data_IF_088008955110
#
_entry.id   IF_088008955110
#
_cell.length_a   1.000
_cell.length_b   1.000
_cell.length_c   1.000
_cell.angle_alpha   90.00
_cell.angle_beta   90.00
_cell.angle_gamma   90.00
#
_symmetry.space_group_name_H-M   'P 1'
#
loop_
_entity.id
_entity.type
_entity.pdbx_description
1 polymer ?
#
# COMPACT_ATOMS: atom_id res chain seq x y z
N UNK A 1 4.63 -3.60 -34.78
CA UNK A 1 6.73 -3.63 -35.17
C UNK A 1 7.20 -2.47 -34.60
N UNK A 2 8.14 -2.76 -33.59
CA UNK A 2 8.82 -1.68 -33.16
C UNK A 2 10.19 -1.07 -33.84
N UNK A 3 9.86 -0.38 -35.22
CA UNK A 3 11.06 -0.04 -35.94
C UNK A 3 11.46 1.28 -35.40
N UNK A 4 12.77 1.44 -35.11
CA UNK A 4 12.26 3.13 -34.43
C UNK A 4 12.94 3.82 -35.39
N UNK A 5 13.47 3.42 -36.31
CA UNK A 5 14.18 4.15 -37.72
C UNK A 5 12.84 4.51 -38.66
N UNK A 6 11.92 3.73 -38.40
CA UNK A 6 10.85 4.20 -39.15
C UNK A 6 10.42 5.59 -39.61
N UNK A 7 10.60 6.05 -40.33
CA UNK A 7 10.83 7.79 -40.84
C UNK A 7 9.00 8.00 -41.40
N UNK A 8 8.43 7.17 -41.91
CA UNK A 8 7.29 7.17 -42.99
C UNK A 8 6.18 5.67 -43.24
N UNK A 9 5.42 5.32 -42.83
CA UNK A 9 4.08 4.36 -43.85
C UNK A 9 4.17 5.24 -45.20
N UNK A 10 5.03 4.98 -45.93
CA UNK A 10 4.66 5.50 -47.33
C UNK A 10 4.82 4.61 -48.45
N UNK A 11 4.03 4.59 -49.20
CA UNK A 11 4.12 3.89 -50.53
C UNK A 11 4.84 4.43 -51.42
N UNK A 12 6.40 3.60 -51.31
CA UNK A 12 6.40 4.03 -52.67
C UNK A 12 5.47 3.11 -54.32
N UNK A 13 5.62 4.02 -54.94
CA UNK A 13 4.97 3.69 -56.27
C UNK A 13 5.11 2.09 -56.87
N UNK A 14 3.85 1.66 -56.72
CA UNK A 14 3.83 0.46 -57.59
C UNK A 14 3.34 -0.74 -56.84
N UNK A 15 3.42 -1.06 -55.77
CA UNK A 15 2.87 -2.27 -54.55
C UNK A 15 1.27 -1.87 -53.92
N UNK A 16 0.66 -2.95 -53.95
CA UNK A 16 -0.90 -2.60 -53.36
C UNK A 16 -0.75 -2.01 -51.64
N UNK A 17 -2.01 -1.60 -51.84
CA UNK A 17 -2.72 -0.75 -50.43
C UNK A 17 -2.39 -2.40 -49.17
N UNK A 18 -1.98 -1.52 -47.71
CA UNK A 18 -2.00 -2.59 -47.09
C UNK A 18 -3.27 -3.69 -47.47
N UNK A 19 -3.14 -4.89 -46.81
CA UNK A 19 -3.89 -6.14 -47.21
C UNK A 19 -5.60 -6.01 -47.15
N UNK A 20 -6.84 -5.63 -47.87
CA UNK A 20 -7.77 -5.63 -47.48
C UNK A 20 -8.10 -6.68 -46.10
N UNK A 21 -7.62 -7.51 -45.35
CA UNK A 21 -7.76 -8.12 -44.55
C UNK A 21 -7.03 -8.13 -43.49
N UNK A 22 -6.24 -6.94 -43.45
CA UNK A 22 -5.48 -6.44 -42.46
C UNK A 22 -6.67 -6.14 -40.92
N UNK A 23 -6.49 -6.83 -39.80
CA UNK A 23 -7.14 -7.07 -38.24
C UNK A 23 -6.65 -6.46 -37.52
N UNK A 24 -5.20 -6.15 -37.29
CA UNK A 24 -4.72 -5.65 -36.36
C UNK A 24 -3.45 -4.66 -36.75
N UNK A 25 -3.31 -3.50 -36.36
CA UNK A 25 -2.26 -2.81 -36.77
C UNK A 25 -1.79 -1.88 -35.49
N UNK A 26 -0.37 -2.41 -35.59
CA UNK A 26 0.77 -1.60 -33.82
C UNK A 26 1.90 -1.12 -34.34
N UNK A 27 2.06 0.03 -33.68
CA UNK A 27 2.61 0.94 -34.23
C UNK A 27 3.54 1.32 -32.29
N UNK A 28 4.31 0.68 -32.24
CA UNK A 28 4.86 1.47 -31.16
C UNK A 28 6.52 1.70 -31.07
N UNK A 29 6.63 2.77 -29.90
CA UNK A 29 8.34 2.88 -30.09
C UNK A 29 8.97 3.46 -31.70
N UNK A 30 8.21 4.10 -32.44
CA UNK A 30 8.69 4.82 -33.63
C UNK A 30 9.12 5.84 -33.66
N UNK A 31 10.90 6.24 -33.10
CA UNK A 31 11.03 7.96 -32.18
C UNK A 31 10.73 8.44 -33.75
N UNK A 32 11.29 7.99 -34.86
CA UNK A 32 11.23 8.85 -36.12
C UNK A 32 9.97 8.91 -37.23
N UNK A 33 8.94 8.46 -36.63
CA UNK A 33 8.23 8.21 -37.37
C UNK A 33 6.99 9.63 -37.43
N UNK A 34 7.07 10.37 -38.58
CA UNK A 34 6.80 11.86 -38.39
C UNK A 34 5.01 11.71 -38.56
N UNK A 35 4.49 11.04 -39.63
CA UNK A 35 3.13 11.20 -40.11
C UNK A 35 2.49 9.84 -40.38
N UNK A 36 1.02 9.50 -40.54
CA UNK A 36 0.72 8.23 -40.69
C UNK A 36 -0.33 8.77 -42.04
N UNK A 37 -0.40 7.92 -43.14
CA UNK A 37 -0.98 8.16 -44.02
C UNK A 37 -2.39 7.76 -43.90
N UNK A 38 -3.34 9.06 -44.51
CA UNK A 38 -4.80 8.66 -44.65
C UNK A 38 -5.26 7.39 -45.32
N UNK A 39 -4.36 7.45 -46.56
CA UNK A 39 -5.21 5.98 -47.57
C UNK A 39 -4.59 4.87 -46.99
N UNK A 40 -3.82 4.35 -45.71
CA UNK A 40 -4.02 3.58 -45.10
C UNK A 40 -5.28 2.93 -44.21
N UNK A 41 -5.54 4.09 -43.62
CA UNK A 41 -6.92 3.85 -42.14
C UNK A 41 -8.12 3.64 -43.39
N UNK A 42 -8.06 4.29 -44.72
CA UNK A 42 -9.28 4.28 -45.43
C UNK A 42 -9.49 2.82 -46.17
N UNK A 43 -8.20 2.18 -46.37
CA UNK A 43 -8.30 1.19 -46.70
C UNK A 43 -8.57 -0.46 -45.88
N UNK A 44 -8.04 0.00 -44.93
CA UNK A 44 -8.75 -1.35 -43.73
C UNK A 44 -9.96 -1.33 -43.53
N UNK A 45 -11.16 -1.58 -43.64
CA UNK A 45 -12.38 -1.99 -42.96
C UNK A 45 -12.50 -2.97 -42.32
N UNK A 46 -11.73 -4.11 -42.16
CA UNK A 46 -11.37 -5.27 -41.39
C UNK A 46 -10.79 -5.11 -39.94
N UNK A 47 -10.41 -3.67 -40.12
CA UNK A 47 -9.43 -3.34 -38.66
C UNK A 47 -10.12 -3.12 -37.29
N UNK A 48 -9.54 -4.35 -36.55
CA UNK A 48 -10.37 -4.32 -35.36
C UNK A 48 -9.32 -3.96 -33.75
N UNK A 49 -7.95 -3.80 -34.22
CA UNK A 49 -7.26 -3.43 -33.05
C UNK A 49 -6.07 -2.41 -34.30
N UNK A 50 -6.15 -1.47 -33.58
CA UNK A 50 -5.32 0.09 -33.96
C UNK A 50 -4.74 0.46 -32.78
N UNK A 51 -3.26 0.54 -32.40
CA UNK A 51 -2.32 1.09 -31.54
C UNK A 51 -1.09 1.51 -32.18
N UNK A 52 -1.52 2.80 -31.87
CA UNK A 52 0.18 4.14 -32.14
C UNK A 52 0.63 4.81 -30.76
N UNK A 53 1.43 4.17 -29.92
CA UNK A 53 2.42 4.32 -28.62
C UNK A 53 3.58 4.67 -28.97
N UNK A 54 4.04 5.85 -28.16
CA UNK A 54 5.28 5.97 -27.93
C UNK A 54 6.32 6.55 -29.46
N UNK A 55 5.14 7.13 -30.12
CA UNK A 55 5.87 8.09 -31.27
C UNK A 55 6.07 9.45 -31.04
N UNK A 56 7.77 9.46 -30.53
CA UNK A 56 7.62 10.97 -30.08
C UNK A 56 8.02 11.56 -31.44
N UNK A 57 8.21 11.78 -32.64
CA UNK A 57 7.89 12.67 -33.89
C UNK A 57 6.82 12.81 -34.41
N UNK A 58 5.56 11.95 -33.78
CA UNK A 58 4.37 11.96 -34.56
C UNK A 58 4.09 13.15 -34.68
N UNK A 59 3.56 13.92 -35.69
CA UNK A 59 2.90 15.15 -35.79
C UNK A 59 1.56 14.76 -35.98
N UNK A 60 1.29 14.35 -37.03
CA UNK A 60 -0.24 14.65 -37.71
C UNK A 60 -0.50 13.05 -37.28
N UNK A 61 -1.89 12.82 -37.27
CA UNK A 61 -2.76 11.52 -37.63
C UNK A 61 -3.84 11.51 -38.19
N UNK A 62 -4.21 10.69 -38.79
CA UNK A 62 -5.02 10.89 -39.86
C UNK A 62 -6.68 11.22 -39.50
N UNK A 63 -7.48 12.37 -39.67
CA UNK A 63 -8.33 13.19 -39.56
C UNK A 63 -9.36 11.90 -39.85
N UNK A 64 -10.13 11.53 -38.57
CA UNK A 64 -11.62 10.79 -38.88
C UNK A 64 -11.42 9.29 -39.03
N UNK A 65 -11.56 8.54 -37.90
CA UNK A 65 -11.33 7.04 -37.78
C UNK A 65 -12.80 6.62 -37.97
N UNK A 66 -14.20 7.62 -37.69
CA UNK A 66 -15.37 7.32 -37.30
C UNK A 66 -16.17 5.93 -38.09
N UNK A 67 -15.45 5.79 -39.68
CA UNK A 67 -15.34 5.23 -40.79
C UNK A 67 -14.76 3.65 -40.99
N UNK A 68 -14.36 2.85 -39.59
CA UNK A 68 -13.88 2.10 -39.29
C UNK A 68 -14.71 0.78 -38.21
N UNK A 69 -15.35 0.19 -39.06
CA UNK A 69 -16.61 -0.73 -38.47
C UNK A 69 -16.39 -1.91 -37.72
N UNK A 70 -15.25 -2.14 -37.75
CA UNK A 70 -14.52 -3.13 -36.98
C UNK A 70 -14.04 -2.91 -35.57
N UNK A 71 -13.53 -2.14 -35.38
CA UNK A 71 -12.22 -1.17 -34.22
C UNK A 71 -13.42 -1.83 -33.09
N UNK A 72 -12.50 -2.69 -32.50
CA UNK A 72 -13.17 -3.12 -30.70
C UNK A 72 -11.94 -2.72 -30.18
N UNK A 73 -11.01 -2.30 -30.30
CA UNK A 73 -9.40 -2.03 -29.38
C UNK A 73 -8.26 -0.64 -30.29
N UNK A 74 -8.31 0.28 -29.59
CA UNK A 74 -7.91 1.67 -30.50
C UNK A 74 -6.92 2.32 -28.91
N UNK A 75 -5.56 2.30 -29.36
CA UNK A 75 -4.83 3.11 -28.60
C UNK A 75 -4.02 3.92 -29.33
N UNK A 76 -4.07 5.16 -28.64
CA UNK A 76 -3.40 5.94 -29.47
C UNK A 76 -2.91 7.39 -28.29
N UNK A 77 -1.78 6.65 -27.86
CA UNK A 77 -0.79 7.08 -26.44
C UNK A 77 0.44 7.93 -26.43
N UNK A 78 1.15 8.36 -25.96
CA UNK A 78 2.30 8.63 -25.56
C UNK A 78 3.09 9.05 -27.07
N UNK A 79 2.41 10.34 -27.76
CA UNK A 79 3.07 10.67 -29.16
C UNK A 79 2.99 12.94 -28.52
N UNK A 80 4.22 13.32 -27.94
CA UNK A 80 4.34 14.38 -27.20
C UNK A 80 4.30 15.42 -28.33
N UNK A 81 4.92 15.34 -30.25
CA UNK A 81 4.48 15.73 -30.74
C UNK A 81 3.18 15.84 -31.78
N UNK A 82 2.39 15.08 -31.31
CA UNK A 82 1.08 14.95 -31.98
C UNK A 82 0.72 15.87 -31.84
N UNK A 83 -0.14 16.78 -32.75
CA UNK A 83 -1.15 18.12 -32.77
C UNK A 83 -2.25 18.14 -33.15
N UNK A 84 -2.64 17.38 -34.37
CA UNK A 84 -3.95 16.86 -34.51
C UNK A 84 -4.76 15.86 -34.00
N UNK A 85 -5.91 15.76 -33.14
CA UNK A 85 -6.43 14.82 -32.84
C UNK A 85 -7.10 14.18 -33.38
N UNK A 86 -7.30 12.64 -33.50
CA UNK A 86 -8.58 11.66 -34.41
C UNK A 86 -9.96 12.46 -33.77
N UNK A 87 -10.78 12.36 -34.97
CA UNK A 87 -12.14 12.87 -34.52
C UNK A 87 -13.03 11.37 -34.56
N UNK A 88 -14.46 10.95 -34.75
CA UNK A 88 -15.38 10.04 -34.57
C UNK A 88 -15.41 9.19 -34.19
N UNK A 89 -14.13 9.07 -32.97
CA UNK A 89 -13.88 7.74 -32.02
C UNK A 89 -15.09 7.14 -30.85
N UNK A 90 -16.41 8.36 -31.11
CA UNK A 90 -17.09 7.99 -30.62
C UNK A 90 -17.85 7.16 -31.36
N UNK A 91 -18.15 7.16 -32.34
CA UNK A 91 -19.27 6.79 -33.44
C UNK A 91 -18.86 5.37 -33.15
N UNK A 92 -17.81 4.31 -32.84
CA UNK A 92 -17.46 2.97 -32.93
C UNK A 92 -18.35 2.59 -31.94
N UNK A 93 -19.30 1.33 -32.82
CA UNK A 93 -20.32 0.19 -31.96
C UNK A 93 -19.89 -1.07 -31.44
N UNK A 94 -18.56 -1.07 -31.61
CA UNK A 94 -18.02 -2.43 -31.12
C UNK A 94 -16.54 -1.80 -30.23
N UNK A 95 -16.16 -0.29 -30.28
CA UNK A 95 -15.16 -0.17 -29.22
C UNK A 95 -15.64 -0.68 -27.49
N UNK A 96 -14.48 -1.98 -27.30
CA UNK A 96 -14.46 -2.21 -25.96
C UNK A 96 -13.15 -1.59 -24.90
N UNK A 97 -12.13 -1.56 -25.86
CA UNK A 97 -10.59 -0.89 -25.10
C UNK A 97 -10.59 0.65 -25.66
N UNK A 98 -10.26 1.89 -25.01
CA UNK A 98 -9.46 2.58 -25.68
C UNK A 98 -8.56 3.28 -24.65
N UNK A 99 -7.66 3.75 -25.13
CA UNK A 99 -6.59 3.83 -24.58
C UNK A 99 -6.07 5.88 -25.37
N UNK A 100 -5.93 6.70 -24.65
CA UNK A 100 -5.72 8.40 -25.93
C UNK A 100 -5.37 8.96 -24.56
N UNK A 101 -4.08 9.89 -25.10
CA UNK A 101 -3.68 11.12 -24.26
C UNK A 101 -1.96 10.90 -24.18
N UNK A 102 -1.84 11.87 -23.80
CA UNK A 102 0.17 12.15 -23.73
C UNK A 102 0.78 12.54 -25.46
N UNK A 103 -0.37 13.56 -25.85
CA UNK A 103 -0.35 14.19 -27.18
C UNK A 103 0.89 15.87 -26.86
N UNK A 104 0.96 16.77 -27.58
CA UNK A 104 1.46 17.76 -27.61
C UNK A 104 0.65 18.49 -25.93
N UNK A 105 1.32 19.40 -25.63
CA UNK A 105 1.25 20.27 -24.35
C UNK A 105 0.51 21.46 -24.89
N UNK A 106 0.75 21.89 -27.01
CA UNK A 106 0.23 23.12 -27.10
C UNK A 106 -1.06 22.91 -27.34
N UNK A 107 -2.05 21.41 -27.03
CA UNK A 107 -3.82 20.33 -26.95
C UNK A 107 -4.16 21.37 -25.92
N UNK A 108 -5.21 22.35 -26.31
CA UNK A 108 -6.07 22.68 -25.13
C UNK A 108 -7.39 21.96 -25.00
N UNK A 109 -7.74 21.90 -24.28
CA UNK A 109 -8.44 21.02 -23.30
C UNK A 109 -9.64 20.77 -24.25
N UNK A 110 -10.91 21.82 -24.98
CA UNK A 110 -11.80 21.88 -25.46
C UNK A 110 -11.29 20.67 -26.50
N UNK A 111 -10.03 20.76 -27.64
CA UNK A 111 -9.83 19.79 -28.69
C UNK A 111 -9.66 18.71 -27.99
N UNK A 112 -9.03 18.25 -27.12
CA UNK A 112 -9.31 16.62 -26.45
C UNK A 112 -10.46 16.01 -26.04
N UNK A 113 -11.50 17.11 -25.83
CA UNK A 113 -12.79 16.84 -25.39
C UNK A 113 -13.65 16.84 -26.94
N UNK A 114 -13.28 17.13 -27.61
CA UNK A 114 -13.73 17.25 -29.10
C UNK A 114 -13.86 15.97 -29.78
N UNK A 115 -12.38 15.73 -29.41
CA UNK A 115 -11.94 13.91 -29.83
C UNK A 115 -12.70 12.87 -29.47
N UNK A 116 -13.18 13.08 -28.29
CA UNK A 116 -14.29 12.33 -27.92
C UNK A 116 -15.71 12.06 -27.67
N UNK A 117 -15.83 13.25 -28.48
CA UNK A 117 -17.37 13.67 -28.96
C UNK A 117 -18.15 12.10 -29.15
N UNK A 118 -19.75 11.81 -28.79
CA UNK A 118 -20.67 11.16 -28.80
C UNK A 118 -19.84 9.85 -27.95
N UNK A 119 -18.58 9.69 -28.17
CA UNK A 119 -18.29 8.55 -26.78
C UNK A 119 -19.24 8.07 -25.68
N UNK A 120 -20.40 9.11 -25.27
CA UNK A 120 -20.79 8.87 -23.98
C UNK A 120 -22.20 7.71 -24.74
N UNK A 121 -21.99 7.84 -26.17
CA UNK A 121 -23.34 6.77 -26.89
C UNK A 121 -22.78 5.35 -26.73
N UNK A 122 -21.33 5.10 -26.28
CA UNK A 122 -20.58 3.83 -26.23
C UNK A 122 -21.77 2.73 -24.98
N UNK A 123 -21.86 1.52 -25.74
CA UNK A 123 -22.11 0.40 -25.01
C UNK A 123 -21.65 -0.26 -24.97
N UNK A 124 -20.39 -0.72 -25.56
CA UNK A 124 -19.51 -1.48 -25.59
C UNK A 124 -17.99 -1.30 -24.94
N UNK A 125 -17.85 0.15 -24.76
CA UNK A 125 -16.58 0.69 -24.15
C UNK A 125 -16.85 -0.33 -22.49
N UNK A 126 -15.16 -0.81 -22.34
CA UNK A 126 -15.27 -1.91 -20.82
C UNK A 126 -13.94 -0.93 -20.58
N UNK A 127 -13.01 -0.57 -21.02
CA UNK A 127 -11.61 -0.16 -21.08
C UNK A 127 -11.25 1.07 -21.22
N UNK A 128 -11.08 2.26 -20.75
CA UNK A 128 -10.64 3.50 -21.05
C UNK A 128 -9.13 3.81 -19.75
N UNK A 129 -8.24 4.23 -20.80
CA UNK A 129 -7.38 4.95 -19.70
C UNK A 129 -6.77 6.64 -20.99
N UNK A 130 -6.88 7.06 -20.00
CA UNK A 130 -7.22 9.02 -20.35
C UNK A 130 -5.39 9.49 -19.67
N UNK A 131 -4.72 10.07 -20.71
CA UNK A 131 -3.17 11.06 -20.57
C UNK A 131 -3.55 12.05 -20.74
N UNK A 132 -3.89 13.32 -19.64
CA UNK A 132 -3.66 14.22 -19.81
C UNK A 132 -2.95 14.79 -18.92
N UNK A 133 -2.83 16.45 -19.22
CA UNK A 133 -2.24 17.36 -18.65
C UNK A 133 -2.21 18.27 -16.82
N UNK A 134 -1.52 18.64 -16.16
CA UNK A 134 -1.76 19.16 -14.88
C UNK A 134 -2.37 20.68 -14.77
N UNK A 135 -2.32 21.46 -16.53
CA UNK A 135 -2.93 22.65 -16.17
C UNK A 135 -4.73 22.37 -17.01
N UNK A 136 -4.89 20.69 -17.48
CA UNK A 136 -6.18 20.08 -17.17
C UNK A 136 -7.00 20.26 -15.92
N UNK A 137 -7.86 21.13 -15.42
CA UNK A 137 -8.29 21.40 -14.00
C UNK A 137 -9.87 20.59 -14.17
N UNK A 138 -10.07 19.76 -15.29
CA UNK A 138 -10.92 19.39 -15.28
C UNK A 138 -11.15 17.66 -16.44
N UNK A 139 -12.00 17.13 -16.32
CA UNK A 139 -12.13 15.43 -17.09
C UNK A 139 -13.16 15.62 -17.64
N UNK A 140 -12.90 14.95 -18.78
CA UNK A 140 -13.57 15.15 -20.06
C UNK A 140 -15.49 14.97 -19.62
N UNK A 141 -16.52 15.77 -19.82
CA UNK A 141 -17.80 15.20 -19.51
C UNK A 141 -18.55 14.08 -19.85
N UNK A 142 -18.35 13.61 -21.49
CA UNK A 142 -18.58 12.44 -21.72
C UNK A 142 -18.27 10.79 -20.80
N UNK A 143 -17.55 11.30 -19.90
CA UNK A 143 -17.39 10.00 -19.14
C UNK A 143 -18.13 9.83 -18.44
N UNK A 144 -19.21 10.70 -17.53
CA UNK A 144 -20.51 10.59 -16.90
C UNK A 144 -21.69 9.61 -17.21
N UNK A 145 -21.35 9.65 -18.41
CA UNK A 145 -22.88 8.62 -18.98
C UNK A 145 -22.41 7.16 -19.87
N UNK A 146 -20.43 6.90 -19.34
CA UNK A 146 -20.15 5.25 -19.62
C UNK A 146 -20.48 4.61 -18.78
N UNK A 147 -21.49 4.22 -18.83
CA UNK A 147 -22.29 3.46 -17.26
C UNK A 147 -21.37 1.77 -17.68
N UNK A 148 -20.82 1.55 -18.65
CA UNK A 148 -21.03 -0.14 -19.09
C UNK A 148 -19.16 -0.34 -18.92
N UNK A 149 -18.51 0.76 -18.53
CA UNK A 149 -17.27 0.62 -17.73
C UNK A 149 -16.85 0.43 -16.99
N UNK A 150 -15.86 -1.14 -17.26
CA UNK A 150 -15.06 -1.52 -15.76
C UNK A 150 -14.14 -1.33 -15.61
N UNK A 151 -12.81 -0.38 -16.39
CA UNK A 151 -11.58 -0.33 -15.88
C UNK A 151 -11.73 1.10 -16.74
N UNK A 152 -10.76 2.13 -15.63
CA UNK A 152 -10.75 3.46 -15.69
C UNK A 152 -9.40 3.82 -15.25
N UNK A 153 -8.86 4.07 -16.10
CA UNK A 153 -7.38 4.97 -15.51
C UNK A 153 -7.30 6.41 -15.83
N UNK A 154 -6.55 7.27 -14.98
CA UNK A 154 -6.67 8.72 -15.24
C UNK A 154 -5.29 9.02 -14.94
N UNK A 155 -4.38 9.67 -16.07
CA UNK A 155 -3.19 9.68 -15.73
C UNK A 155 -3.06 11.86 -16.09
N UNK A 156 -2.14 12.08 -15.36
CA UNK A 156 -1.71 13.61 -15.55
C UNK A 156 -2.78 14.85 -15.01
N UNK A 157 -3.74 14.45 -15.03
CA UNK A 157 -5.03 15.91 -14.58
C UNK A 157 -4.74 16.16 -13.60
N UNK A 158 -4.50 17.76 -13.99
CA UNK A 158 -5.20 18.49 -12.97
C UNK A 158 -6.41 18.88 -11.99
N UNK A 159 -6.84 17.68 -11.91
CA UNK A 159 -7.96 17.84 -11.25
C UNK A 159 -8.04 18.17 -9.73
N UNK A 160 -8.46 19.22 -8.95
CA UNK A 160 -8.43 19.08 -7.44
C UNK A 160 -9.44 17.92 -6.77
N UNK A 161 -10.28 18.25 -6.90
CA UNK A 161 -11.49 16.70 -7.05
C UNK A 161 -11.96 15.95 -7.97
N UNK A 162 -11.90 14.69 -7.46
CA UNK A 162 -12.94 14.12 -8.23
C UNK A 162 -14.16 14.36 -8.48
N UNK A 163 -15.07 14.08 -9.76
CA UNK A 163 -16.55 14.62 -10.01
C UNK A 163 -17.37 14.06 -9.17
N UNK A 164 -18.53 14.10 -8.50
CA UNK A 164 -19.62 13.47 -8.53
C UNK A 164 -20.08 12.33 -9.31
N UNK A 165 -20.42 12.91 -10.34
CA UNK A 165 -20.48 12.01 -11.26
C UNK A 165 -19.68 10.68 -11.73
N UNK A 166 -18.97 10.49 -10.99
CA UNK A 166 -18.02 9.02 -10.74
C UNK A 166 -18.97 8.07 -10.13
N UNK A 167 -20.04 8.41 -9.49
CA UNK A 167 -20.99 7.62 -8.27
C UNK A 167 -21.57 6.65 -9.97
N UNK A 168 -21.64 7.55 -10.73
CA UNK A 168 -22.68 7.10 -12.00
C UNK A 168 -21.95 6.17 -12.38
N UNK A 169 -20.78 5.50 -12.34
CA UNK A 169 -19.98 4.13 -13.05
C UNK A 169 -20.57 2.93 -12.81
N UNK A 170 -21.46 2.83 -11.99
CA UNK A 170 -21.84 1.70 -11.38
C UNK A 170 -21.54 0.52 -12.31
N UNK A 171 -21.28 0.12 -13.04
CA UNK A 171 -20.08 -1.19 -13.83
C UNK A 171 -18.62 -0.82 -13.54
N UNK A 172 -18.00 -0.24 -12.61
CA UNK A 172 -16.42 -0.16 -12.56
C UNK A 172 -15.84 -0.71 -12.10
N UNK A 173 -14.97 -1.65 -11.85
CA UNK A 173 -14.58 -2.84 -11.18
C UNK A 173 -13.36 -2.33 -10.83
N UNK A 174 -12.05 -1.37 -12.00
CA UNK A 174 -10.80 -1.16 -11.53
C UNK A 174 -10.78 0.96 -11.81
N UNK A 175 -10.02 1.21 -11.06
CA UNK A 175 -10.28 2.94 -10.83
C UNK A 175 -8.51 2.90 -10.50
N UNK A 176 -7.99 3.32 -11.28
CA UNK A 176 -6.65 3.51 -11.31
C UNK A 176 -6.21 5.56 -11.48
N UNK A 177 -5.81 6.18 -10.65
CA UNK A 177 -5.27 7.30 -10.90
C UNK A 177 -4.33 7.51 -10.50
N UNK A 178 -3.42 8.54 -11.48
CA UNK A 178 -1.92 8.23 -11.65
C UNK A 178 -1.28 9.41 -11.57
N UNK A 179 -0.51 10.05 -11.03
CA UNK A 179 0.42 11.74 -11.17
C UNK A 179 -0.64 12.45 -11.51
N UNK A 180 -1.73 12.85 -10.50
CA UNK A 180 -2.99 13.82 -10.02
C UNK A 180 -2.61 14.63 -9.06
N UNK A 181 -1.37 15.49 -9.58
CA UNK A 181 -0.61 16.05 -8.29
C UNK A 181 -1.28 17.21 -7.76
N UNK A 182 -2.71 17.44 -8.23
CA UNK A 182 -3.18 18.48 -7.36
C UNK A 182 -4.69 17.71 -6.87
N UNK A 183 -5.01 16.87 -6.92
CA UNK A 183 -6.29 16.02 -6.58
C UNK A 183 -5.79 15.82 -5.15
N UNK A 184 -7.09 16.35 -4.35
CA UNK A 184 -6.54 16.41 -2.26
C UNK A 184 -8.69 15.94 -2.27
N UNK A 185 -9.57 15.67 -2.73
CA UNK A 185 -10.73 15.21 -2.37
C UNK A 185 -11.01 14.34 -3.53
N UNK A 186 -11.91 12.80 -2.75
CA UNK A 186 -12.51 12.30 -3.28
C UNK A 186 -14.37 12.56 -3.57
N UNK A 187 -15.22 11.84 -4.59
CA UNK A 187 -16.74 12.84 -4.54
C UNK A 187 -17.18 12.35 -2.95
N UNK A 188 -18.59 12.83 -3.22
CA UNK A 188 -19.29 12.59 -1.72
C UNK A 188 -19.28 11.05 -1.51
N UNK A 189 -19.23 10.37 0.08
CA UNK A 189 -19.38 9.46 0.61
C UNK A 189 -20.62 8.89 -0.52
N UNK A 190 -21.64 9.02 -0.75
CA UNK A 190 -23.11 8.83 -1.09
C UNK A 190 -22.24 8.31 -2.56
N UNK A 191 -21.62 9.08 -3.59
CA UNK A 191 -21.85 8.92 -4.84
C UNK A 191 -20.83 7.53 -4.64
N UNK A 192 -19.77 8.01 -3.79
CA UNK A 192 -18.16 6.34 -4.23
C UNK A 192 -19.16 4.90 -3.29
N UNK A 193 -20.10 5.30 -2.62
CA UNK A 193 -21.22 4.16 -2.41
C UNK A 193 -21.50 3.35 -3.43
N UNK A 194 -22.27 4.02 -4.23
CA UNK A 194 -22.72 3.91 -5.83
C UNK A 194 -22.33 3.07 -6.29
N UNK A 195 -20.52 2.87 -6.11
CA UNK A 195 -19.82 2.16 -6.95
C UNK A 195 -19.53 0.50 -6.50
N UNK A 196 -20.86 0.00 -6.50
CA UNK A 196 -21.01 -1.29 -5.32
C UNK A 196 -20.14 -1.97 -6.18
N UNK A 197 -19.78 -2.32 -7.49
CA UNK A 197 -18.30 -3.11 -8.36
C UNK A 197 -17.22 -3.20 -8.35
N UNK A 198 -16.57 -1.79 -7.53
CA UNK A 198 -15.35 -1.67 -7.57
C UNK A 198 -14.81 -2.39 -6.28
N UNK A 199 -13.67 -3.26 -7.26
CA UNK A 199 -13.01 -4.09 -6.17
C UNK A 199 -11.58 -3.14 -5.96
N UNK A 200 -11.01 -2.45 -6.84
CA UNK A 200 -9.64 -2.51 -7.11
C UNK A 200 -9.67 -0.37 -6.97
N UNK A 201 -9.27 0.03 -6.23
CA UNK A 201 -8.62 1.70 -6.07
C UNK A 201 -6.84 1.44 -6.08
N UNK A 202 -6.25 2.04 -7.47
CA UNK A 202 -5.02 2.68 -6.76
C UNK A 202 -4.67 4.43 -7.33
N UNK A 203 -4.08 4.58 -6.30
CA UNK A 203 -3.79 6.07 -6.06
C UNK A 203 -2.39 6.15 -5.88
N UNK A 204 -1.73 6.71 -7.36
CA UNK A 204 0.00 7.10 -7.26
C UNK A 204 0.23 8.02 -7.53
N UNK A 205 1.57 9.01 -6.91
CA UNK A 205 2.01 10.07 -7.09
C UNK A 205 1.02 11.28 -7.05
N UNK A 206 -0.15 11.54 -6.35
CA UNK A 206 -1.80 12.22 -5.91
C UNK A 206 -1.40 12.48 -4.34
N UNK A 207 -1.94 14.10 -3.93
CA UNK A 207 -1.59 14.16 -2.69
C UNK A 207 -2.47 13.23 -2.00
N UNK A 208 -4.13 13.31 -2.19
CA UNK A 208 -5.20 12.98 -1.92
C UNK A 208 -5.07 11.72 -0.90
N UNK A 209 -3.83 11.04 -0.70
CA UNK A 209 -3.53 9.80 0.29
C UNK A 209 -2.13 10.09 0.26
N UNK A 210 -1.76 11.48 0.54
CA UNK A 210 0.07 11.77 0.66
C UNK A 210 0.11 12.15 2.66
N UNK A 211 -0.90 12.82 2.68
CA UNK A 211 -0.51 13.90 4.27
C UNK A 211 -1.22 13.56 5.20
N UNK A 212 -2.29 12.46 5.48
CA UNK A 212 -3.14 12.18 6.71
C UNK A 212 -3.88 10.82 6.90
N UNK A 213 -3.59 10.28 8.07
CA UNK A 213 -4.25 8.85 8.10
C UNK A 213 -5.38 9.28 7.46
N UNK A 214 -6.07 7.72 8.29
CA UNK A 214 -7.59 7.43 8.29
C UNK A 214 -8.21 8.88 8.33
N UNK A 215 -8.31 9.83 7.47
CA UNK A 215 -9.22 11.18 7.73
C UNK A 215 -10.71 10.98 6.76
N UNK A 216 -11.59 12.24 6.51
CA UNK A 216 -12.63 11.99 5.79
C UNK A 216 -12.92 11.60 4.80
N UNK A 217 -11.62 11.30 4.36
CA UNK A 217 -11.41 10.73 2.61
C UNK A 217 -11.69 9.50 2.38
N UNK A 218 -11.21 8.68 3.96
CA UNK A 218 -11.02 7.35 3.91
C UNK A 218 -12.50 6.38 4.05
N UNK A 219 -13.13 7.41 4.59
CA UNK A 219 -14.23 7.21 5.20
C UNK A 219 -15.44 6.86 3.76
N UNK A 220 -14.97 7.81 2.55
CA UNK A 220 -15.51 7.86 1.38
C UNK A 220 -15.14 6.49 0.34
N UNK A 221 -13.96 5.86 0.39
CA UNK A 221 -13.50 5.01 -0.38
C UNK A 221 -13.39 3.47 0.16
N UNK A 222 -13.41 3.40 1.90
CA UNK A 222 -13.50 2.48 2.80
C UNK A 222 -14.61 0.84 2.52
N UNK A 223 -15.65 1.10 1.38
CA UNK A 223 -16.60 -0.01 0.74
C UNK A 223 -15.81 -0.71 -0.51
N UNK A 224 -14.29 0.24 -0.41
CA UNK A 224 -13.36 -0.73 -1.62
C UNK A 224 -12.44 -1.71 -1.05
N UNK A 225 -12.36 -3.14 -1.38
CA UNK A 225 -11.97 -4.18 -1.03
C UNK A 225 -10.61 -4.09 -1.09
N UNK A 226 -9.76 -3.48 -2.19
CA UNK A 226 -8.19 -3.71 -2.41
C UNK A 226 -7.80 -1.88 -3.22
N UNK A 227 -7.04 -1.05 -1.90
CA UNK A 227 -6.78 0.26 -2.18
C UNK A 227 -5.36 0.19 -2.15
N UNK A 228 -4.60 0.76 -3.24
CA UNK A 228 -3.49 0.70 -3.41
C UNK A 228 -2.85 2.28 -3.23
N UNK A 229 -2.16 2.80 -2.63
CA UNK A 229 -1.78 4.13 -2.23
C UNK A 229 0.23 4.60 -1.85
N UNK A 230 0.70 5.23 -2.66
CA UNK A 230 2.11 5.55 -2.73
C UNK A 230 3.14 3.93 -2.95
N UNK A 231 2.58 3.23 -3.58
CA UNK A 231 2.93 1.48 -3.51
C UNK A 231 2.70 0.54 -2.01
N UNK A 232 2.28 0.98 -1.41
CA UNK A 232 1.35 0.77 -0.19
C UNK A 232 0.01 0.35 -0.50
N UNK A 233 -0.21 -1.01 -0.01
CA UNK A 233 -1.58 -1.95 -0.41
C UNK A 233 -2.27 -2.40 1.36
N UNK A 234 -3.51 -1.42 1.40
CA UNK A 234 -4.14 -1.38 2.29
C UNK A 234 -5.45 -2.42 1.66
N UNK A 235 -6.05 -3.14 2.80
CA UNK A 235 -6.56 -4.50 2.73
C UNK A 235 -7.71 -4.18 3.63
N UNK A 236 -9.25 -4.12 2.86
CA UNK A 236 -10.11 -4.33 3.63
C UNK A 236 -10.82 -5.71 4.41
N UNK A 237 -10.73 -5.11 5.66
CA UNK A 237 -12.08 -6.68 6.45
C UNK A 237 -13.41 -6.83 5.52
N UNK A 238 -13.78 -8.03 5.77
CA UNK A 238 -14.88 -8.51 5.94
C UNK A 238 -15.31 -7.90 7.34
N UNK A 239 -16.68 -7.21 7.32
CA UNK A 239 -17.14 -6.51 8.71
C UNK A 239 -17.76 -7.26 9.63
N UNK A 240 -16.59 -6.98 10.72
CA UNK A 240 -16.67 -7.13 12.53
C UNK A 240 -15.40 -6.34 13.11
N UNK A 241 -16.06 -5.73 14.30
CA UNK A 241 -15.39 -4.68 15.17
C UNK A 241 -14.09 -5.09 15.99
N UNK A 242 -12.92 -4.41 15.56
CA UNK A 242 -11.87 -4.76 16.28
C UNK A 242 -10.45 -5.16 15.82
N UNK A 243 -9.23 -4.94 15.30
CA UNK A 243 -8.03 -5.65 15.02
C UNK A 243 -8.43 -5.75 14.04
N UNK A 244 -6.94 -5.86 13.31
CA UNK A 244 -6.76 -6.15 11.69
C UNK A 244 -4.89 -5.81 11.16
N UNK A 245 -4.49 -6.15 10.55
CA UNK A 245 -3.37 -6.32 10.11
C UNK A 245 -2.91 -5.08 9.27
N UNK A 246 -1.56 -4.38 9.24
CA UNK A 246 -1.20 -3.14 8.40
C UNK A 246 0.15 -3.49 8.24
N UNK A 247 0.64 -3.78 6.80
CA UNK A 247 2.65 -3.65 6.83
C UNK A 247 2.81 -2.53 6.13
N UNK A 248 3.67 -1.34 6.54
CA UNK A 248 4.35 -0.43 6.23
C UNK A 248 5.85 -0.95 6.22
N UNK A 249 6.59 -0.58 4.75
CA UNK A 249 7.95 -0.60 4.82
C UNK A 249 8.77 0.73 4.05
N UNK A 250 10.00 0.87 4.44
CA UNK A 250 10.67 1.93 2.86
C UNK A 250 10.87 1.91 1.91
N UNK A 251 10.65 2.44 1.26
CA UNK A 251 11.14 2.18 -0.40
C UNK A 251 12.69 1.52 -0.76
N UNK A 252 13.37 1.93 -0.14
CA UNK A 252 14.56 1.14 -0.02
C UNK A 252 14.61 -1.01 0.06
N UNK A 253 13.70 -0.98 0.48
CA UNK A 253 13.82 -2.38 1.14
C UNK A 253 12.27 -3.33 -0.19
N UNK A 254 13.54 -3.98 -0.72
CA UNK A 254 12.99 -4.85 -2.18
C UNK A 254 11.83 -5.62 -1.81
N UNK A 255 10.43 -5.86 -1.09
CA UNK A 255 10.29 -6.51 -0.74
C UNK A 255 8.39 -6.63 -1.38
N UNK A 256 8.13 -7.80 -1.55
CA UNK A 256 6.63 -7.85 -2.22
C UNK A 256 5.93 -8.51 -1.35
N UNK A 257 4.39 -8.33 -1.57
CA UNK A 257 3.45 -9.07 -0.67
C UNK A 257 3.05 -10.85 -1.61
N UNK A 258 3.07 -11.60 -0.88
CA UNK A 258 3.15 -13.40 -1.08
C UNK A 258 1.51 -13.60 -0.91
N UNK A 259 1.57 -13.56 -0.11
CA UNK A 259 -0.49 -13.83 0.02
C UNK A 259 -0.90 -12.77 1.61
N UNK A 260 -2.16 -13.15 1.77
CA UNK A 260 -2.66 -12.29 2.74
C UNK A 260 -3.78 -12.89 3.35
N UNK A 261 -4.54 -12.72 4.27
CA UNK A 261 -5.81 -12.89 4.78
C UNK A 261 -6.18 -11.82 5.96
N UNK A 262 -7.66 -11.86 6.50
CA UNK A 262 -7.71 -10.90 7.58
C UNK A 262 -6.41 -11.40 8.82
N UNK A 263 -6.12 -12.73 9.24
CA UNK A 263 -5.38 -12.94 10.15
C UNK A 263 -3.33 -13.28 9.45
N UNK A 264 -3.25 -12.70 8.81
CA UNK A 264 -1.78 -12.78 7.99
C UNK A 264 -1.60 -11.80 6.82
N UNK A 265 -0.21 -11.64 6.93
CA UNK A 265 0.21 -10.87 5.64
C UNK A 265 1.76 -11.32 5.82
N UNK A 266 2.00 -11.93 4.64
CA UNK A 266 3.54 -12.05 4.10
C UNK A 266 4.05 -12.02 3.25
N UNK A 267 5.59 -11.81 3.43
CA UNK A 267 6.34 -10.52 2.67
C UNK A 267 7.12 -11.02 2.13
N UNK A 268 8.09 -11.30 0.70
CA UNK A 268 9.43 -11.70 0.19
C UNK A 268 10.01 -10.47 -0.15
N UNK A 269 11.06 -10.34 1.23
CA UNK A 269 12.05 -9.62 1.40
C UNK A 269 13.05 -10.31 0.71
N UNK A 270 14.15 -9.63 -0.70
CA UNK A 270 14.90 -9.91 -1.32
C UNK A 270 16.10 -9.27 -0.37
N UNK A 271 17.02 -10.19 -0.45
CA UNK A 271 18.32 -9.99 0.40
C UNK A 271 19.32 -10.29 -0.53
N UNK A 272 20.73 -9.63 -0.45
CA UNK A 272 22.06 -9.92 -0.69
C UNK A 272 22.48 -11.38 0.14
N UNK A 273 22.09 -11.53 1.12
CA UNK A 273 22.55 -12.96 1.39
C UNK A 273 22.20 -14.28 1.55
N UNK A 274 21.36 -14.48 0.48
CA UNK A 274 20.73 -15.43 0.31
C UNK A 274 20.33 -15.93 -1.22
N UNK A 275 20.48 -16.82 -1.73
CA UNK A 275 19.83 -17.18 -2.82
C UNK A 275 18.10 -17.35 -3.40
N UNK A 276 17.47 -17.54 -1.79
CA UNK A 276 16.27 -17.77 -1.06
C UNK A 276 15.66 -16.31 -0.29
N UNK A 277 14.35 -15.63 -0.99
CA UNK A 277 14.22 -14.71 -0.11
C UNK A 277 13.87 -14.48 1.57
N UNK A 278 13.91 -13.94 1.77
CA UNK A 278 13.38 -13.85 3.06
C UNK A 278 11.62 -13.75 3.49
N UNK A 279 11.32 -14.28 4.37
CA UNK A 279 9.73 -14.65 4.41
C UNK A 279 9.83 -13.92 6.18
N UNK A 280 9.02 -13.05 5.31
CA UNK A 280 8.48 -11.99 6.60
C UNK A 280 6.88 -12.07 7.02
N UNK A 281 5.90 -12.66 7.80
CA UNK A 281 4.82 -12.95 7.86
C UNK A 281 4.53 -12.15 9.23
N UNK A 282 3.46 -10.86 9.31
CA UNK A 282 2.70 -10.33 10.41
C UNK A 282 1.16 -11.38 10.92
N UNK A 283 1.65 -11.77 11.75
CA UNK A 283 0.00 -12.93 11.89
C UNK A 283 -0.40 -12.36 13.21
N UNK A 284 -2.33 -12.13 13.17
CA UNK A 284 -2.95 -11.90 14.03
C UNK A 284 -3.61 -13.18 14.20
N UNK A 285 -3.23 -13.96 15.18
CA UNK A 285 -4.15 -15.13 15.65
C UNK A 285 -5.66 -14.97 16.44
N UNK A 286 -6.61 -15.88 16.21
CA UNK A 286 -7.67 -15.52 16.71
C UNK A 286 -8.12 -14.85 18.18
N UNK A 287 -8.65 -13.91 18.47
CA UNK A 287 -8.58 -13.87 19.70
C UNK A 287 -10.49 -14.72 20.33
N UNK A 288 -11.11 -15.20 20.19
CA UNK A 288 -12.26 -16.14 19.81
C UNK A 288 -11.16 -17.79 19.72
N UNK A 289 -11.51 -18.18 21.20
CA UNK A 289 -11.13 -19.28 21.62
C UNK A 289 -11.81 -20.47 20.85
N UNK A 290 -12.56 -20.23 20.47
CA UNK A 290 -13.70 -21.32 19.29
C UNK A 290 -12.92 -21.06 18.04
N UNK A 291 -12.27 -20.50 17.49
CA UNK A 291 -11.02 -20.45 16.44
C UNK A 291 -9.77 -19.85 16.26
N UNK A 292 -9.27 -20.85 17.38
CA UNK A 292 -7.44 -20.48 17.67
C UNK A 292 -7.01 -21.91 17.00
N UNK A 293 -7.92 -23.01 16.72
CA UNK A 293 -7.79 -24.24 15.42
C UNK A 293 -6.97 -23.91 14.48
N UNK A 294 -8.16 -22.95 13.87
CA UNK A 294 -7.64 -22.62 12.26
C UNK A 294 -6.73 -21.22 12.13
N UNK A 295 -6.49 -20.94 12.95
CA UNK A 295 -5.11 -19.42 13.39
C UNK A 295 -3.96 -20.99 13.08
N UNK A 296 -4.18 -22.01 14.25
CA UNK A 296 -3.07 -22.39 14.11
C UNK A 296 -2.75 -23.50 12.75
N UNK A 297 -3.70 -24.03 12.38
CA UNK A 297 -3.72 -24.69 11.04
C UNK A 297 -3.50 -23.62 9.54
N UNK A 298 -3.41 -22.48 9.72
CA UNK A 298 -3.00 -21.48 9.07
C UNK A 298 -1.83 -21.10 9.26
N UNK A 299 -0.80 -21.16 10.62
CA UNK A 299 0.14 -20.66 10.73
C UNK A 299 1.03 -21.97 10.03
N UNK A 300 0.62 -23.17 10.37
CA UNK A 300 1.47 -24.60 9.26
C UNK A 300 0.87 -24.30 8.05
N UNK A 301 0.20 -23.58 7.40
CA UNK A 301 0.13 -23.80 5.75
C UNK A 301 0.74 -23.02 5.35
N UNK A 302 1.50 -21.91 6.13
CA UNK A 302 2.13 -20.59 6.23
C UNK A 302 3.72 -21.20 5.97
N UNK A 303 4.13 -21.87 6.58
CA UNK A 303 5.69 -22.16 6.78
C UNK A 303 5.59 -22.72 4.93
N UNK A 304 6.93 -21.80 5.08
CA UNK A 304 7.85 -22.06 3.48
C UNK A 304 8.61 -22.90 3.44
N UNK A 305 8.94 -23.72 4.16
CA UNK A 305 9.80 -24.34 3.90
C UNK A 305 10.86 -24.21 4.85
N UNK A 306 11.66 -25.68 5.16
CA UNK A 306 12.81 -25.61 5.96
C UNK A 306 14.20 -24.88 5.67
N UNK A 307 13.86 -24.44 4.01
CA UNK A 307 15.29 -23.92 3.46
C UNK A 307 15.26 -22.29 3.32
N UNK A 308 13.81 -22.18 3.76
CA UNK A 308 13.50 -20.44 3.10
C UNK A 308 13.37 -19.69 4.72
N UNK A 309 14.73 -19.03 4.49
CA UNK A 309 14.45 -18.31 6.33
C UNK A 309 12.88 -17.59 6.32
N UNK A 310 12.85 -17.85 7.72
CA UNK A 310 11.27 -17.22 7.99
C UNK A 310 11.24 -16.83 9.24
N UNK A 311 10.48 -15.67 9.51
CA UNK A 311 10.30 -14.64 10.37
C UNK A 311 8.84 -14.35 10.68
N UNK A 312 7.86 -14.90 11.86
CA UNK A 312 6.74 -15.13 12.14
C UNK A 312 6.86 -13.69 13.17
N UNK A 313 5.73 -12.74 12.81
CA UNK A 313 5.72 -11.86 14.08
C UNK A 313 3.88 -11.24 14.21
N UNK A 314 3.85 -11.10 15.42
CA UNK A 314 2.76 -10.44 15.79
C UNK A 314 1.79 -10.84 17.14
N UNK A 315 0.80 -10.49 17.18
CA UNK A 315 -0.34 -10.62 18.66
C UNK A 315 -0.79 -12.38 18.16
N UNK A 316 -0.56 -13.35 18.84
CA UNK A 316 -0.91 -14.59 18.53
C UNK A 316 -2.45 -14.70 19.41
N UNK A 317 -2.72 -13.79 20.42
CA UNK A 317 -3.85 -14.05 21.23
C UNK A 317 -3.70 -15.25 22.20
N UNK A 318 -2.59 -16.11 22.00
CA UNK A 318 -2.23 -17.24 22.64
C UNK A 318 -0.93 -17.40 24.08
N UNK A 319 -0.73 -17.67 24.96
CA UNK A 319 0.75 -17.79 25.71
C UNK A 319 0.96 -19.25 25.26
N UNK A 320 2.50 -19.38 25.81
CA UNK A 320 3.15 -21.20 25.43
C UNK A 320 3.10 -21.29 26.77
N UNK A 321 3.21 -20.93 28.10
CA UNK A 321 3.30 -21.13 29.44
C UNK A 321 2.27 -20.41 30.39
N UNK A 322 2.17 -21.10 31.35
CA UNK A 322 1.44 -20.62 32.42
C UNK A 322 2.09 -19.14 33.31
N UNK A 323 3.57 -18.85 33.67
CA UNK A 323 4.07 -17.85 33.48
C UNK A 323 3.74 -16.51 32.53
N UNK A 324 3.27 -16.67 31.79
CA UNK A 324 3.45 -15.63 30.41
C UNK A 324 1.78 -15.06 30.67
N UNK A 325 1.47 -15.15 31.29
CA UNK A 325 -0.10 -14.39 32.14
C UNK A 325 -0.17 -13.88 33.66
N UNK A 326 -0.45 -12.94 34.01
CA UNK A 326 -0.70 -12.59 35.22
C UNK A 326 -2.28 -12.24 35.63
N UNK A 327 -2.78 -12.41 36.64
CA UNK A 327 -4.01 -12.24 36.91
C UNK A 327 -4.61 -13.69 37.01
N UNK A 328 -6.46 -13.97 37.61
CA UNK A 328 -6.96 -15.00 38.19
C UNK A 328 -7.65 -15.95 37.41
N UNK A 329 -7.55 -15.65 35.91
CA UNK A 329 -7.92 -16.18 35.06
C UNK A 329 -6.85 -17.74 34.28
N UNK A 330 -7.07 -18.32 34.50
CA UNK A 330 -5.96 -19.67 34.43
C UNK A 330 -6.10 -19.73 32.84
N UNK A 331 -5.11 -19.74 32.38
CA UNK A 331 -5.38 -20.34 30.52
C UNK A 331 -5.00 -21.78 30.31
N UNK A 332 -6.46 -22.65 29.62
CA UNK A 332 -6.15 -23.90 29.51
C UNK A 332 -5.32 -24.63 29.14
N UNK A 333 -4.75 -25.76 29.79
CA UNK A 333 -3.19 -26.46 29.30
C UNK A 333 -3.31 -26.73 27.69
N UNK A 334 -4.89 -27.18 27.26
CA UNK A 334 -4.97 -28.20 26.22
C UNK A 334 -4.24 -26.59 25.36
N UNK A 335 -4.90 -25.45 25.20
CA UNK A 335 -5.32 -23.91 24.80
C UNK A 335 -3.61 -23.76 24.24
N UNK A 336 -2.53 -23.75 24.99
CA UNK A 336 -1.38 -23.64 25.34
C UNK A 336 -0.51 -24.30 24.27
N UNK A 337 -0.45 -25.88 24.79
CA UNK A 337 -0.24 -27.14 24.17
C UNK A 337 -0.76 -27.45 22.69
N UNK A 338 -1.77 -26.86 22.71
CA UNK A 338 -2.35 -26.97 20.80
C UNK A 338 -1.35 -25.75 20.51
N UNK A 339 -1.16 -24.53 20.48
CA UNK A 339 -0.10 -23.61 20.36
C UNK A 339 1.30 -23.67 20.37
N UNK A 340 2.21 -24.44 21.38
CA UNK A 340 3.30 -25.34 21.36
C UNK A 340 3.54 -25.76 20.61
N UNK A 341 2.21 -27.17 20.16
CA UNK A 341 2.75 -27.64 18.76
C UNK A 341 2.87 -27.43 17.29
N UNK A 342 1.95 -26.25 16.82
CA UNK A 342 1.92 -25.82 16.27
C UNK A 342 3.72 -25.57 15.77
N UNK A 343 4.00 -24.14 16.51
CA UNK A 343 5.10 -23.83 17.19
C UNK A 343 6.16 -24.97 16.58
N UNK A 344 6.53 -25.90 17.38
CA UNK A 344 7.20 -27.10 16.86
C UNK A 344 6.91 -28.31 15.52
N UNK A 345 5.74 -27.98 15.15
CA UNK A 345 5.76 -28.41 13.76
C UNK A 345 6.18 -27.32 12.93
N UNK A 346 6.31 -26.56 12.98
CA UNK A 346 6.77 -25.44 12.01
C UNK A 346 8.27 -25.14 12.02
N UNK A 347 9.17 -25.86 13.50
CA UNK A 347 10.70 -26.08 13.28
C UNK A 347 10.85 -24.47 13.91
N UNK A 348 9.82 -23.56 14.62
CA UNK A 348 9.57 -22.19 14.99
C UNK A 348 10.43 -22.06 16.50
N UNK A 349 11.57 -21.16 16.52
CA UNK A 349 11.80 -20.78 17.93
C UNK A 349 11.26 -19.41 18.73
N UNK A 350 11.16 -19.19 19.80
CA UNK A 350 10.71 -17.93 20.30
C UNK A 350 12.01 -17.24 20.36
N UNK A 351 11.73 -16.12 19.73
CA UNK A 351 12.96 -15.17 19.81
C UNK A 351 12.93 -14.10 21.03
N UNK A 352 12.40 -14.71 22.35
CA UNK A 352 12.49 -14.22 23.62
C UNK A 352 12.44 -12.76 23.37
N UNK A 353 12.06 -11.96 24.70
CA UNK A 353 12.67 -10.62 24.53
C UNK A 353 13.31 -9.95 25.59
N UNK A 354 13.25 -8.68 25.04
CA UNK A 354 14.52 -7.75 26.06
C UNK A 354 13.07 -6.81 26.42
N UNK A 355 12.97 -6.34 28.14
CA UNK A 355 12.54 -5.55 28.90
C UNK A 355 11.38 -6.02 29.00
N UNK A 356 10.03 -5.41 29.50
CA UNK A 356 9.05 -5.94 30.21
C UNK A 356 8.24 -7.46 29.67
N UNK A 357 8.30 -8.17 30.49
CA UNK A 357 7.77 -9.40 30.11
C UNK A 357 6.69 -9.79 29.49
N UNK A 358 5.44 -8.92 30.07
CA UNK A 358 3.81 -9.02 29.31
C UNK A 358 4.22 -7.61 28.37
N UNK A 359 3.21 -7.98 27.11
CA UNK A 359 2.97 -7.50 26.23
C UNK A 359 1.87 -6.67 25.87
N UNK A 360 0.55 -7.88 26.52
CA UNK A 360 -0.38 -7.06 26.80
C UNK A 360 -0.73 -6.94 28.35
N UNK A 361 -2.12 -5.70 28.55
CA UNK A 361 -3.02 -5.65 29.74
C UNK A 361 -4.06 -5.21 29.33
N UNK A 362 -4.90 -5.80 30.23
CA UNK A 362 -6.57 -5.20 30.26
C UNK A 362 -6.73 -3.82 30.65
N UNK A 363 -5.68 -3.11 30.96
CA UNK A 363 -5.98 -1.41 32.10
C UNK A 363 -6.73 -1.72 33.33
N UNK A 364 -7.39 -2.86 33.75
CA UNK A 364 -8.38 -2.64 34.64
C UNK A 364 -7.37 -2.80 36.16
N UNK A 365 -8.35 -2.21 37.01
CA UNK A 365 -7.85 -2.04 38.48
C UNK A 365 -8.20 -3.63 39.33
N UNK A 366 -7.36 -3.49 40.38
CA UNK A 366 -7.92 -4.28 41.72
C UNK A 366 -7.49 -5.81 40.70
N UNK A 367 -8.25 -7.01 41.19
CA UNK A 367 -8.13 -8.55 41.09
C UNK A 367 -8.63 -8.45 39.61
N UNK A 368 -9.40 -7.52 38.85
CA UNK A 368 -9.33 -7.50 37.46
C UNK A 368 -8.04 -7.65 36.66
N UNK A 369 -6.98 -7.02 37.20
CA UNK A 369 -6.21 -6.73 36.39
C UNK A 369 -5.46 -7.68 35.91
N UNK A 370 -5.39 -7.88 34.56
CA UNK A 370 -4.48 -9.02 34.02
C UNK A 370 -3.96 -8.68 33.04
N UNK A 371 -2.86 -9.38 32.81
CA UNK A 371 -1.18 -8.94 31.58
C UNK A 371 -0.84 -10.22 30.92
N UNK A 372 -0.46 -10.30 29.64
CA UNK A 372 -0.24 -11.61 29.07
C UNK A 372 0.74 -11.20 27.93
N UNK A 373 1.84 -12.14 28.00
CA UNK A 373 2.38 -12.06 26.41
C UNK A 373 1.68 -12.84 25.56
N UNK A 374 1.14 -12.03 24.36
CA UNK A 374 0.49 -12.11 23.35
C UNK A 374 1.13 -11.81 22.32
N UNK A 375 1.67 -10.78 22.48
CA UNK A 375 3.05 -10.52 20.72
C UNK A 375 4.57 -11.16 21.44
N UNK A 376 4.79 -11.80 19.54
CA UNK A 376 6.19 -12.50 20.04
C UNK A 376 6.71 -12.52 18.37
N UNK A 377 7.79 -12.74 18.17
CA UNK A 377 8.52 -12.65 17.20
C UNK A 377 8.54 -14.67 17.00
N UNK A 378 8.60 -15.27 16.09
CA UNK A 378 9.12 -16.55 16.00
C UNK A 378 9.97 -16.92 14.36
N UNK A 379 11.11 -17.60 15.32
CA UNK A 379 11.97 -17.88 13.85
C UNK A 379 12.68 -19.16 13.54
N UNK A 380 12.74 -19.77 12.22
CA UNK A 380 13.31 -20.90 11.85
C UNK A 380 14.89 -21.11 12.12
N UNK A 381 15.25 -22.17 11.81
CA UNK A 381 16.61 -22.30 11.70
C UNK A 381 17.34 -21.49 10.63
N UNK A 382 16.81 -21.41 9.49
CA UNK A 382 17.20 -21.04 7.98
C UNK A 382 17.21 -19.12 8.15
N UNK A 383 16.39 -18.70 9.03
CA UNK A 383 16.69 -17.09 9.83
C UNK A 383 17.88 -17.14 10.38
N UNK A 384 18.36 -17.89 11.50
CA UNK A 384 19.48 -18.01 11.80
C UNK A 384 21.22 -17.89 11.00
N UNK A 385 20.82 -19.12 9.97
CA UNK A 385 22.16 -18.94 9.10
C UNK A 385 22.08 -17.83 8.47
N UNK A 386 21.19 -16.53 8.60
CA UNK A 386 21.36 -15.66 7.90
C UNK A 386 22.04 -14.68 8.55
N UNK A 387 21.01 -14.45 9.93
CA UNK A 387 21.35 -13.63 10.89
C UNK A 387 21.88 -14.20 12.57
N UNK A 388 23.18 -14.39 12.74
CA UNK A 388 23.58 -14.97 14.46
C UNK A 388 22.62 -14.39 15.15
N UNK A 389 22.05 -13.35 14.92
CA UNK A 389 21.40 -13.01 16.10
C UNK A 389 19.80 -12.12 15.82
N UNK A 390 19.04 -13.06 16.64
CA UNK A 390 17.75 -12.03 17.04
C UNK A 390 16.89 -11.44 17.77
N UNK A 391 16.67 -10.15 18.10
CA UNK A 391 16.33 -9.60 19.52
C UNK A 391 15.44 -8.88 19.38
N UNK A 392 14.56 -9.93 20.10
CA UNK A 392 13.13 -9.18 20.27
C UNK A 392 12.60 -7.88 21.74
N UNK A 393 12.85 -6.70 21.42
CA UNK A 393 13.15 -5.88 22.49
C UNK A 393 11.28 -4.89 22.60
N UNK A 394 11.08 -5.42 23.59
CA UNK A 394 9.63 -4.97 24.24
C UNK A 394 9.44 -3.33 24.64
N UNK A 395 8.66 -2.17 23.81
CA UNK A 395 8.98 -1.41 24.00
C UNK A 395 7.94 -0.28 24.82
N UNK A 396 7.83 0.58 25.70
CA UNK A 396 7.48 0.84 26.92
C UNK A 396 6.48 1.56 25.55
N UNK A 397 5.08 1.61 26.30
CA UNK A 397 3.97 2.27 25.84
C UNK A 397 2.93 3.11 26.57
N UNK A 398 2.36 4.16 26.58
CA UNK A 398 1.35 4.93 27.22
C UNK A 398 -0.23 5.19 26.92
N UNK A 399 -0.15 4.96 25.62
CA UNK A 399 -1.97 4.77 25.22
C UNK A 399 -2.56 3.46 24.70
N UNK A 400 -1.61 2.89 24.14
CA UNK A 400 -2.19 0.91 23.63
C UNK A 400 -2.31 0.53 25.52
N UNK A 401 -3.12 -0.41 25.03
CA UNK A 401 -3.46 -1.71 25.44
C UNK A 401 -2.11 -2.67 25.24
N UNK A 402 -1.33 -2.87 23.78
CA UNK A 402 -0.23 -3.64 23.31
C UNK A 402 0.90 -2.82 23.51
N UNK A 403 2.00 -3.38 23.92
CA UNK A 403 3.40 -2.83 23.63
C UNK A 403 4.06 -3.08 22.60
N UNK A 404 4.78 -2.05 22.07
CA UNK A 404 5.43 -2.24 20.14
C UNK A 404 6.36 -2.91 20.85
N UNK A 405 6.86 -4.12 19.64
CA UNK A 405 7.78 -5.19 19.71
C UNK A 405 8.73 -4.18 18.53
N UNK A 406 10.15 -3.71 18.99
CA UNK A 406 11.22 -3.81 17.59
C UNK A 406 11.99 -5.13 17.79
N UNK A 407 12.06 -5.93 16.32
CA UNK A 407 12.89 -7.03 16.08
C UNK A 407 14.17 -6.85 15.46
N UNK A 408 15.15 -6.69 15.75
CA UNK A 408 16.41 -6.74 15.47
C UNK A 408 17.09 -7.94 15.09
N UNK A 409 17.83 -8.30 13.67
CA UNK A 409 18.24 -8.75 13.44
C UNK A 409 19.49 -8.68 12.57
N UNK A 410 20.81 -9.50 13.21
CA UNK A 410 22.04 -8.58 12.72
C UNK A 410 23.19 -9.73 12.88
N UNK A 411 24.19 -9.62 12.13
CA UNK A 411 25.01 -10.25 11.60
C UNK A 411 26.58 -10.54 12.79
N UNK A 412 26.47 -9.37 13.35
CA UNK A 412 27.60 -9.60 14.56
C UNK A 412 27.31 -10.56 15.65
N UNK A 413 28.65 -11.15 15.88
CA UNK A 413 29.22 -11.89 16.71
C UNK A 413 29.20 -10.69 17.79
N UNK A 414 28.65 -10.83 18.70
CA UNK A 414 29.12 -10.14 19.72
C UNK A 414 29.01 -10.88 21.22
N UNK A 415 30.26 -11.74 20.86
CA UNK A 415 31.38 -12.34 22.05
C UNK A 415 31.44 -11.14 22.62
N UNK A 416 31.15 -10.85 24.05
CA UNK A 416 31.29 -9.34 24.43
C UNK A 416 30.93 -9.42 25.93
N UNK A 417 31.27 -10.23 27.43
CA UNK A 417 30.89 -9.43 28.61
C UNK A 417 30.27 -8.60 28.53
N UNK A 418 28.59 -8.85 29.00
CA UNK A 418 27.61 -7.55 29.27
C UNK A 418 28.33 -7.88 30.72
N UNK A 419 29.11 -6.37 31.28
CA UNK A 419 29.17 -5.85 32.48
C UNK A 419 27.77 -5.81 33.53
N UNK A 420 27.22 -6.08 34.14
CA UNK A 420 26.07 -5.75 34.72
C UNK A 420 25.98 -4.44 35.53
N UNK A 421 25.80 -3.49 34.42
CA UNK A 421 25.61 -2.34 35.31
C UNK A 421 24.36 -2.06 35.84
N UNK A 422 23.92 -2.32 36.86
CA UNK A 422 22.37 -1.80 37.59
C UNK A 422 22.20 -0.64 37.29
N UNK A 423 21.36 0.02 35.98
CA UNK A 423 20.89 0.99 35.71
C UNK A 423 19.65 1.18 36.67
N UNK A 424 19.57 2.32 36.85
CA UNK A 424 17.99 2.66 37.74
C UNK A 424 16.84 2.96 36.67
N UNK A 425 15.85 1.64 37.01
CA UNK A 425 14.97 1.61 36.47
C UNK A 425 13.48 2.11 36.63
N UNK A 426 13.06 3.17 35.88
CA UNK A 426 11.19 3.93 36.43
C UNK A 426 10.11 2.89 35.66
N UNK A 427 9.31 2.37 35.47
CA UNK A 427 7.91 2.35 34.99
C UNK A 427 7.23 3.60 34.86
N UNK A 428 7.12 3.86 33.26
CA UNK A 428 6.28 5.47 33.03
C UNK A 428 4.99 5.41 33.44
N UNK A 429 4.53 3.94 33.94
CA UNK A 429 2.58 3.87 34.24
C UNK A 429 2.90 4.46 35.42
N UNK A 430 3.79 4.80 36.36
CA UNK A 430 3.87 5.14 37.75
C UNK A 430 3.51 6.58 37.97
N UNK A 431 4.15 7.57 36.83
CA UNK A 431 3.44 8.81 36.69
C UNK A 431 2.30 9.53 36.57
N UNK A 432 2.01 8.21 36.25
CA UNK A 432 -0.20 8.54 35.97
C UNK A 432 -0.55 8.38 37.95
N UNK A 433 0.33 8.02 38.39
CA UNK A 433 -0.95 7.32 39.93
C UNK A 433 -0.02 8.40 40.85
N UNK A 434 -1.27 9.11 41.42
CA UNK A 434 -0.62 9.98 42.99
C UNK A 434 0.08 9.40 43.78
N UNK A 435 -0.17 8.24 44.16
CA UNK A 435 0.49 7.40 45.21
C UNK A 435 2.29 7.10 44.70
N UNK A 436 2.34 6.95 43.50
CA UNK A 436 4.08 6.82 43.49
C UNK A 436 4.59 8.20 43.11
N UNK A 437 3.84 9.59 42.69
CA UNK A 437 4.13 11.05 42.78
C UNK A 437 4.50 11.23 43.99
N UNK A 438 3.71 10.95 45.57
CA UNK A 438 4.02 10.84 46.88
C UNK A 438 5.14 10.22 47.62
N UNK A 439 5.44 8.89 46.94
CA UNK A 439 6.17 8.14 47.41
C UNK A 439 7.89 9.07 46.87
N UNK A 440 7.58 9.40 46.11
CA UNK A 440 8.82 10.01 45.31
C UNK A 440 9.32 11.32 45.97
N UNK A 441 8.25 12.05 46.20
CA UNK A 441 8.24 13.49 46.52
C UNK A 441 8.89 13.40 47.96
N UNK A 442 8.06 12.40 48.71
CA UNK A 442 8.92 12.07 50.31
C UNK A 442 9.95 11.20 50.27
N UNK A 443 10.57 10.12 48.94
CA UNK A 443 11.68 10.08 49.11
C UNK A 443 13.10 11.03 48.75
N UNK A 444 12.57 12.38 47.89
CA UNK A 444 13.36 13.27 47.48
C UNK A 444 13.48 14.29 48.64
N UNK A 445 12.92 14.12 49.64
CA UNK A 445 12.67 14.59 50.22
C UNK A 445 13.47 14.38 51.90
N UNK A 446 14.16 13.21 51.87
CA UNK A 446 15.12 12.61 52.64
C UNK A 446 16.24 13.02 52.73
N UNK A 447 16.85 13.73 53.45
CA UNK A 447 18.37 14.20 53.27
C UNK A 447 19.29 12.72 53.27
N UNK A 448 20.18 12.69 52.30
CA UNK A 448 21.15 11.76 52.33
C UNK A 448 22.34 11.80 52.36
N UNK A 449 22.72 11.24 53.64
CA UNK A 449 24.02 10.99 53.95
C UNK A 449 25.35 9.76 53.08
N UNK A 450 25.33 10.62 52.17
CA UNK A 450 26.93 10.29 51.22
C UNK A 450 27.01 11.49 49.92
N UNK A 451 28.13 10.82 49.42
CA UNK A 451 28.70 11.75 48.12
C UNK A 451 28.38 10.50 46.98
N UNK A 452 26.77 10.56 46.64
CA UNK A 452 26.43 9.60 45.86
C UNK A 452 26.19 10.80 44.63
N UNK A 453 26.11 10.38 42.94
CA UNK A 453 25.85 10.66 42.20
C UNK A 453 24.33 11.87 41.83
N UNK A 454 23.66 11.92 43.42
CA UNK A 454 22.67 12.35 43.31
C UNK A 454 22.54 13.66 43.92
N UNK A 455 23.76 13.99 44.61
CA UNK A 455 24.15 15.07 44.97
C UNK A 455 24.46 15.80 43.72
N UNK A 456 25.49 15.51 42.61
CA UNK A 456 25.61 16.24 41.43
C UNK A 456 24.41 16.11 40.14
N UNK A 457 24.03 15.50 40.63
CA UNK A 457 22.54 15.78 39.75
C UNK A 457 21.57 16.97 40.33
N UNK A 458 21.54 16.85 41.83
CA UNK A 458 20.98 17.94 42.33
C UNK A 458 21.30 19.35 42.02
N UNK A 459 23.42 19.46 42.66
CA UNK A 459 23.78 20.75 41.97
C UNK A 459 23.24 21.46 40.73
N UNK A 460 23.35 20.34 39.53
CA UNK A 460 22.98 20.38 38.38
C UNK A 460 21.66 21.33 37.81
N UNK A 461 20.82 20.77 38.22
CA UNK A 461 19.29 21.08 38.43
C UNK A 461 19.07 22.39 38.89
N UNK A 462 19.84 22.45 40.82
CA UNK A 462 19.98 23.87 40.98
C UNK A 462 20.39 24.55 40.44
N UNK A 463 21.61 24.69 39.48
CA UNK A 463 22.27 25.80 38.88
C UNK A 463 21.45 25.92 37.49
N UNK A 464 21.25 25.39 36.78
CA UNK A 464 19.48 25.52 35.96
C UNK A 464 18.76 26.14 36.39
N UNK A 465 18.33 26.04 37.35
CA UNK A 465 16.68 27.01 37.79
C UNK A 465 17.07 27.99 38.30
N UNK A 466 18.65 28.00 38.76
CA UNK A 466 19.14 29.83 39.29
C UNK A 466 19.18 30.28 38.05
N UNK A 467 20.07 29.76 36.98
CA UNK A 467 20.27 30.68 35.31
C UNK A 467 18.53 30.78 35.07
N UNK A 468 17.85 29.93 35.21
CA UNK A 468 16.83 30.70 34.65
C UNK A 468 15.92 31.48 35.34
N UNK A 469 15.72 32.19 36.28
CA UNK A 469 15.30 33.26 37.49
C UNK A 469 16.54 34.37 36.73
N UNK A 470 17.71 34.45 36.51
CA UNK A 470 18.57 35.53 35.76
C UNK A 470 18.31 35.73 34.30
N UNK A 471 17.69 35.29 33.67
CA UNK A 471 17.22 35.51 32.02
C UNK A 471 15.88 36.09 32.11
N UNK A 472 15.32 36.54 33.22
CA UNK A 472 14.61 37.79 33.37
C UNK A 472 14.38 39.01 33.82
N UNK A 473 15.64 39.37 34.01
CA UNK A 473 15.92 40.86 34.29
C UNK A 473 15.91 41.78 33.45
#
# INVERSE_FOLDING_TARGET
>A
MGCRSLQSISHQSGQKCPPLSLRRLTITDCSELSCLPSEMIESTRCLELLSVTGCEKLISFPIDLGELPCISVLFINSCPELRSLPKGIGRFSNLTELDIGGFSESIDFNSFQAALDCIQQSKSLRELSLYGWEHWDSLPYQLQNLTSLRHLKSEGFGIEALPEWFGGLTSLFVLILCKLKKLKHMPSKEAMQRLTKLKYLEVTHSPLLEERGPDFEWSKISHIPHIRAKGQTWLKRPRMAGGGLAVMWKEELNASIVNFSSSHISLHIKNHFSDSPLVLTGFYGSPVTGRTKESWRLLGRLNPGRQIPWLVMGDFNEITKPSEKFGAAVRPFSQMNSFCKVIDECELSDGGYVGPKFTWSNKREGNQFTKARLDRALVNPSLYNIFSNCVVQVLPVVTSDHNPLLISCNNDHIIGTSRRTTVFRYEAAWSGKQECIDIVGNAWATPCDQRSPLRWFQEEVAIATENQQRGTE
#
